data_IF_973430062603
#
_entry.id   IF_973430062603
#
_cell.length_a   1.000
_cell.length_b   1.000
_cell.length_c   1.000
_cell.angle_alpha   90.00
_cell.angle_beta   90.00
_cell.angle_gamma   90.00
#
_symmetry.space_group_name_H-M   'P 1'
#
loop_
_entity.id
_entity.type
_entity.pdbx_description
1 polymer ?
#
# COMPACT_ATOMS: atom_id res chain seq x y z
N UNK A 1 24.03 11.36 3.22
CA UNK A 1 23.46 10.68 2.93
C UNK A 1 22.23 10.88 1.60
N UNK A 2 22.24 12.02 1.20
CA UNK A 2 20.89 11.88 0.34
C UNK A 2 19.85 10.74 -0.44
N UNK A 3 19.29 9.84 -0.02
CA UNK A 3 18.48 9.30 -0.56
C UNK A 3 17.47 9.56 -1.94
N UNK A 4 18.13 9.43 -3.31
CA UNK A 4 17.52 9.77 -4.77
C UNK A 4 16.34 9.40 -4.98
N UNK A 5 16.10 7.45 -4.78
CA UNK A 5 15.04 6.58 -4.89
C UNK A 5 14.44 5.94 -3.93
N UNK A 6 13.13 5.89 -3.79
CA UNK A 6 12.68 4.85 -2.92
C UNK A 6 12.04 3.95 -3.65
N UNK A 7 11.91 2.63 -3.52
CA UNK A 7 10.81 2.01 -3.63
C UNK A 7 10.27 1.18 -2.69
N UNK A 8 8.92 1.92 -2.30
CA UNK A 8 8.54 0.96 -1.07
C UNK A 8 7.59 -0.72 -2.06
N UNK A 9 7.27 -1.52 -0.95
CA UNK A 9 7.04 -2.57 -1.39
C UNK A 9 5.71 -2.95 -0.28
N UNK A 10 4.74 -3.58 -0.69
CA UNK A 10 3.74 -3.69 0.02
C UNK A 10 2.90 -5.15 -0.33
N UNK A 11 2.65 -6.03 0.10
CA UNK A 11 1.89 -6.97 0.19
C UNK A 11 0.59 -7.08 1.21
N UNK A 12 -0.35 -7.06 0.51
CA UNK A 12 -2.00 -6.61 1.05
C UNK A 12 -2.80 -7.58 0.57
N UNK A 13 -3.18 -8.05 1.97
CA UNK A 13 -4.61 -8.95 1.58
C UNK A 13 -5.77 -8.15 2.21
N UNK A 14 -6.69 -8.05 2.05
CA UNK A 14 -7.83 -7.52 2.32
C UNK A 14 -8.80 -9.12 3.07
N UNK A 15 -9.56 -8.53 4.05
CA UNK A 15 -10.06 -9.62 4.49
C UNK A 15 -11.57 -9.28 5.09
N UNK A 16 -12.49 -10.15 3.82
CA UNK A 16 -13.99 -9.71 4.44
C UNK A 16 -14.85 -10.96 4.90
N UNK A 17 -14.94 -10.95 5.95
CA UNK A 17 -16.23 -12.59 6.50
C UNK A 17 -14.94 -13.77 6.46
N UNK A 18 -14.30 -13.85 7.55
CA UNK A 18 -14.59 -15.46 7.91
C UNK A 18 -14.26 -15.72 9.18
N UNK A 19 -15.35 -16.28 9.82
CA UNK A 19 -15.79 -17.20 10.31
C UNK A 19 -15.35 -18.28 10.77
N UNK A 20 -14.34 -18.47 11.70
CA UNK A 20 -14.48 -20.33 12.12
C UNK A 20 -13.10 -20.33 11.44
N UNK A 21 -11.73 -20.54 12.42
CA UNK A 21 -10.72 -21.71 12.40
C UNK A 21 -11.00 -22.70 12.04
N UNK A 22 -11.18 -23.07 11.22
CA UNK A 22 -10.48 -24.52 10.65
C UNK A 22 -10.46 -24.91 8.72
N UNK A 23 -9.75 -24.27 8.10
CA UNK A 23 -9.91 -23.74 6.83
C UNK A 23 -9.48 -22.92 5.87
N UNK A 24 -8.19 -22.52 5.66
CA UNK A 24 -7.74 -21.02 4.65
C UNK A 24 -8.22 -21.81 3.47
N UNK A 25 -9.43 -22.01 3.26
CA UNK A 25 -10.25 -22.12 1.83
C UNK A 25 -11.05 -21.03 1.55
N UNK A 26 -10.38 -19.77 1.25
CA UNK A 26 -10.76 -18.33 0.89
C UNK A 26 -9.72 -16.95 0.40
N UNK A 27 -8.69 -17.17 0.99
CA UNK A 27 -8.35 -16.33 0.73
C UNK A 27 -7.83 -15.63 -0.55
N UNK A 28 -8.69 -14.52 -0.87
CA UNK A 28 -8.26 -13.73 -1.95
C UNK A 28 -6.43 -13.61 -2.27
N UNK A 29 -6.26 -13.70 -3.57
CA UNK A 29 -4.67 -13.76 -3.94
C UNK A 29 -3.97 -12.85 -3.74
N UNK A 30 -3.04 -12.62 -2.71
CA UNK A 30 -2.34 -11.69 -2.09
C UNK A 30 -1.74 -10.66 -3.23
N UNK A 31 -2.01 -9.67 -3.04
CA UNK A 31 -1.23 -8.20 -4.10
C UNK A 31 -0.16 -8.03 -3.38
N UNK A 32 0.46 -7.55 -4.21
CA UNK A 32 2.07 -7.00 -4.16
C UNK A 32 2.09 -6.06 -5.03
N UNK A 33 2.32 -4.75 -3.95
CA UNK A 33 2.32 -3.61 -4.78
C UNK A 33 3.33 -2.88 -4.37
N UNK A 34 4.09 -1.88 -5.66
CA UNK A 34 5.20 -1.10 -5.02
C UNK A 34 5.12 -0.23 -6.14
N UNK A 35 6.02 1.06 -5.15
CA UNK A 35 5.77 2.47 -5.66
C UNK A 35 7.57 2.92 -5.59
N UNK A 36 7.68 3.40 -6.72
CA UNK A 36 8.91 3.73 -7.10
C UNK A 36 8.46 5.51 -6.96
N UNK A 37 9.30 6.28 -6.20
CA UNK A 37 9.25 7.56 -5.69
C UNK A 37 10.64 8.04 -6.30
N UNK A 38 10.20 9.09 -7.67
CA UNK A 38 11.58 9.96 -7.92
C UNK A 38 11.61 11.09 -7.48
N UNK A 39 12.24 11.55 -6.49
CA UNK A 39 12.41 13.10 -5.99
C UNK A 39 13.46 13.67 -6.84
N UNK A 40 14.00 13.56 -7.38
CA UNK A 40 14.67 14.36 -8.85
C UNK A 40 13.36 14.81 -9.55
N UNK A 41 13.13 13.41 -10.47
CA UNK A 41 12.28 14.55 -11.16
C UNK A 41 10.70 13.94 -10.92
N UNK A 42 10.29 14.08 -9.24
CA UNK A 42 8.71 14.10 -9.45
C UNK A 42 8.08 13.69 -9.83
N UNK A 43 8.00 12.46 -9.36
CA UNK A 43 7.62 11.03 -10.32
C UNK A 43 7.42 10.19 -9.52
N UNK A 44 6.14 9.79 -9.40
CA UNK A 44 6.07 8.59 -8.86
C UNK A 44 5.35 6.88 -10.15
N UNK A 45 6.20 5.81 -9.77
CA UNK A 45 5.17 5.19 -10.85
C UNK A 45 5.09 3.68 -9.86
N UNK A 46 3.64 2.98 -10.34
CA UNK A 46 3.59 1.41 -9.74
C UNK A 46 3.50 0.64 -10.18
N UNK A 47 3.96 -0.49 -9.69
CA UNK A 47 4.66 -1.95 -9.62
C UNK A 47 3.79 -2.67 -9.03
N UNK A 48 2.95 -3.80 -9.44
CA UNK A 48 2.21 -5.06 -9.32
C UNK A 48 2.29 -6.08 -9.08
N UNK A 49 1.74 -7.32 -8.40
CA UNK A 49 1.87 -8.49 -9.09
C UNK A 49 1.08 -9.39 -8.25
N UNK A 50 0.57 -10.41 -8.22
CA UNK A 50 -0.08 -11.40 -7.54
C UNK A 50 0.61 -12.16 -7.02
N UNK A 51 0.37 -13.00 -5.97
CA UNK A 51 1.10 -13.90 -4.94
C UNK A 51 2.56 -14.36 -5.11
N UNK A 52 3.23 -15.15 -5.58
CA UNK A 52 4.32 -15.21 -6.13
C UNK A 52 5.02 -14.18 -7.44
N UNK A 53 3.84 -13.80 -8.39
CA UNK A 53 4.73 -13.53 -9.73
C UNK A 53 5.46 -12.40 -9.33
N UNK A 54 6.54 -12.24 -10.70
CA UNK A 54 7.40 -10.69 -10.08
C UNK A 54 6.75 -9.49 -10.29
N UNK A 55 7.24 -8.81 -9.49
CA UNK A 55 6.38 -6.82 -9.88
C UNK A 55 6.66 -6.62 -11.36
N UNK A 56 5.27 -6.27 -12.26
CA UNK A 56 5.41 -5.76 -13.37
C UNK A 56 5.16 -4.22 -13.22
N UNK A 57 5.89 -3.48 -14.34
CA UNK A 57 5.14 -2.15 -13.90
C UNK A 57 3.78 -1.99 -14.71
N UNK A 58 3.07 -1.48 -13.97
CA UNK A 58 1.60 -1.09 -13.87
C UNK A 58 1.27 0.10 -14.67
N UNK A 59 2.02 1.37 -14.38
CA UNK A 59 2.37 2.38 -15.16
C UNK A 59 3.52 3.10 -15.38
N UNK A 60 3.40 4.03 -16.41
CA UNK A 60 4.73 4.75 -17.15
C UNK A 60 4.60 5.80 -15.72
N UNK A 61 5.98 6.08 -15.26
CA UNK A 61 6.06 7.30 -14.31
C UNK A 61 4.85 8.42 -14.91
N UNK A 62 4.43 8.83 -12.98
CA UNK A 62 3.19 9.93 -13.19
C UNK A 62 4.06 11.12 -12.53
N UNK A 63 3.82 12.58 -12.86
CA UNK A 63 3.97 13.04 -12.11
C UNK A 63 3.64 13.45 -10.79
N UNK A 64 4.16 14.15 -9.70
CA UNK A 64 3.77 13.79 -8.49
C UNK A 64 4.63 14.77 -7.89
N UNK A 65 3.85 15.91 -6.96
CA UNK A 65 4.72 16.81 -6.11
C UNK A 65 5.34 15.80 -4.58
N UNK A 66 6.61 15.39 -4.79
CA UNK A 66 7.19 14.85 -3.78
C UNK A 66 8.37 15.70 -3.15
N UNK A 67 8.38 17.12 -2.67
CA UNK A 67 8.91 17.77 -2.23
C UNK A 67 8.65 18.17 -0.47
N UNK A 68 9.65 18.00 0.46
CA UNK A 68 9.56 17.19 1.46
C UNK A 68 9.93 16.35 2.11
N UNK A 69 9.57 15.40 1.07
CA UNK A 69 10.26 13.91 1.30
C UNK A 69 9.37 13.08 1.65
N UNK A 70 8.44 13.56 1.97
CA UNK A 70 6.68 13.04 3.04
C UNK A 70 6.97 12.45 4.10
N UNK A 71 5.64 11.48 4.48
CA UNK A 71 5.42 10.42 5.44
C UNK A 71 5.00 9.21 4.87
N UNK A 72 5.45 8.20 5.06
CA UNK A 72 4.78 7.19 4.74
C UNK A 72 3.99 6.43 6.04
N UNK A 73 2.25 5.89 5.93
CA UNK A 73 1.49 5.66 6.44
C UNK A 73 1.45 3.93 5.97
N UNK A 74 1.98 3.30 7.21
CA UNK A 74 1.41 1.75 6.65
C UNK A 74 0.57 1.37 7.33
N UNK A 75 -0.92 1.05 7.10
CA UNK A 75 -2.31 0.97 7.92
C UNK A 75 -3.27 1.42 6.94
N UNK A 76 -4.42 1.24 7.70
CA UNK A 76 -5.71 1.44 7.21
C UNK A 76 -5.90 2.56 7.95
N UNK A 77 -6.43 4.07 7.42
CA UNK A 77 -7.02 5.28 7.48
C UNK A 77 -8.68 4.89 7.63
N UNK A 78 -9.40 4.51 7.75
CA UNK A 78 -11.14 4.69 7.38
C UNK A 78 -11.73 5.97 8.30
N UNK A 79 -12.15 6.61 7.05
CA UNK A 79 -12.88 8.19 7.49
C UNK A 79 -14.33 7.65 7.61
N UNK A 80 -15.45 7.95 8.67
CA UNK A 80 -16.64 7.37 8.80
C UNK A 80 -17.12 7.96 7.61
N UNK A 81 -18.56 7.19 7.77
CA UNK A 81 -19.86 7.20 7.57
C UNK A 81 -20.73 8.73 7.40
N UNK A 82 -21.21 9.33 6.24
CA UNK A 82 -21.95 10.38 6.03
C UNK A 82 -21.64 11.68 7.54
N UNK A 83 -20.36 12.42 7.43
CA UNK A 83 -19.35 12.82 8.50
C UNK A 83 -20.46 14.41 8.41
N UNK A 84 -21.06 15.12 7.35
CA UNK A 84 -21.38 16.42 7.41
C UNK A 84 -20.16 17.54 7.03
N UNK A 85 -19.78 17.96 7.97
CA UNK A 85 -18.95 19.57 7.94
C UNK A 85 -17.68 18.90 8.64
N UNK A 86 -17.78 18.22 10.04
CA UNK A 86 -16.95 17.81 11.05
C UNK A 86 -16.85 16.57 10.32
N UNK A 87 -15.97 15.88 9.72
CA UNK A 87 -15.19 14.88 9.46
C UNK A 87 -14.81 13.92 10.22
N UNK A 88 -14.07 14.80 11.52
CA UNK A 88 -13.24 13.83 12.61
C UNK A 88 -14.79 13.76 13.90
N UNK A 89 -15.42 14.08 14.02
CA UNK A 89 -16.73 13.90 15.41
C UNK A 89 -18.21 13.54 14.91
N UNK A 90 -18.74 13.68 13.35
CA UNK A 90 -19.91 13.63 13.14
C UNK A 90 -20.54 12.39 12.14
N UNK A 91 -19.45 11.48 11.94
CA UNK A 91 -19.89 10.56 11.13
C UNK A 91 -19.53 8.92 11.92
N UNK A 92 -20.19 7.83 11.46
CA UNK A 92 -20.46 6.73 12.42
C UNK A 92 -19.62 5.47 11.25
N UNK A 93 -19.11 4.98 12.18
CA UNK A 93 -19.06 3.12 11.37
C UNK A 93 -20.26 2.78 11.69
N UNK A 94 -19.85 1.78 10.37
CA UNK A 94 -21.23 0.46 10.40
C UNK A 94 -21.13 -0.68 11.13
N UNK A 95 -22.02 -0.80 11.79
CA UNK A 95 -21.95 -1.25 12.98
C UNK A 95 -21.85 -3.41 12.52
N UNK A 96 -21.13 -4.17 13.29
CA UNK A 96 -21.43 -5.69 12.28
C UNK A 96 -20.49 -6.46 11.92
N UNK A 97 -19.55 -5.48 11.38
CA UNK A 97 -18.33 -5.74 10.01
C UNK A 97 -17.48 -6.01 11.02
N UNK A 98 -16.63 -6.85 10.51
CA UNK A 98 -15.29 -7.30 11.10
C UNK A 98 -14.29 -7.26 10.06
N UNK A 99 -13.70 -6.11 10.44
CA UNK A 99 -13.05 -5.46 8.79
C UNK A 99 -11.32 -6.04 9.49
N UNK A 100 -10.01 -6.53 8.58
CA UNK A 100 -9.00 -6.88 8.76
C UNK A 100 -8.37 -6.78 7.54
N UNK A 101 -7.33 -6.57 7.82
CA UNK A 101 -6.16 -5.81 6.74
C UNK A 101 -4.69 -7.04 7.24
N UNK A 102 -4.23 -7.85 6.28
CA UNK A 102 -2.82 -8.42 6.40
C UNK A 102 -1.96 -7.88 5.97
N UNK A 103 -0.67 -7.66 6.40
CA UNK A 103 0.35 -7.01 5.52
C UNK A 103 1.82 -8.03 5.91
N UNK A 104 2.18 -7.73 4.51
CA UNK A 104 3.82 -9.07 4.52
C UNK A 104 4.37 -7.83 3.60
N UNK A 105 5.65 -8.41 4.02
CA UNK A 105 7.02 -7.46 3.19
C UNK A 105 7.28 -6.51 3.47
N UNK A 106 6.77 -5.12 4.00
CA UNK A 106 6.87 -4.03 4.09
C UNK A 106 8.02 -3.10 4.61
N UNK A 107 8.94 -2.96 3.34
CA UNK A 107 9.96 -2.28 3.25
C UNK A 107 10.23 -0.91 2.22
N UNK A 108 11.18 -0.14 3.09
CA UNK A 108 11.40 0.75 2.20
C UNK A 108 13.16 0.60 1.76
N UNK A 109 13.55 0.65 0.12
CA UNK A 109 15.02 0.89 -0.05
C UNK A 109 15.34 1.81 -1.00
N UNK A 110 16.97 1.97 -1.41
CA UNK A 110 17.32 3.16 -2.34
C UNK A 110 17.15 2.27 -3.71
N UNK A 111 16.74 2.80 -4.54
CA UNK A 111 16.43 1.99 -5.63
C UNK A 111 17.21 2.77 -6.83
N UNK A 112 18.00 3.51 -6.76
CA UNK A 112 18.92 4.75 -7.34
C UNK A 112 20.30 3.89 -7.95
N UNK A 113 20.35 3.22 -7.93
CA UNK A 113 21.38 1.98 -8.29
C UNK A 113 21.02 1.14 -9.07
N UNK A 114 19.86 1.05 -9.37
CA UNK A 114 18.87 -0.31 -10.28
C UNK A 114 18.84 -1.10 -9.90
N UNK A 115 19.08 -1.91 -8.37
CA UNK A 115 18.94 -2.76 -7.82
C UNK A 115 17.73 -2.56 -7.04
N UNK A 116 16.92 -3.48 -7.23
CA UNK A 116 15.52 -3.51 -6.43
C UNK A 116 15.74 -4.63 -5.08
N UNK A 117 16.29 -5.20 -3.82
CA UNK A 117 16.73 -6.03 -3.57
C UNK A 117 15.20 -6.86 -3.43
N UNK A 118 15.21 -7.84 -3.81
CA UNK A 118 14.31 -8.98 -4.06
C UNK A 118 14.05 -10.34 -2.70
N UNK A 119 15.14 -9.83 -1.54
CA UNK A 119 15.51 -11.16 -0.49
C UNK A 119 14.05 -11.28 0.70
#
# INVERSE_FOLDING_TARGET
MRLTSRLLMKSVKEERDQASASGLKGAAPGTNLALQMDFNANTIQVFQSSDNAPLAKATEPLANDLSGSGQLHFGANKNPTSPGTDVLRSGFQESGILEGVVYGGIFVEDSASGTVTLS
#
